data_IF_329735952843
#
_entry.id   IF_329735952843
#
_cell.length_a   1.000
_cell.length_b   1.000
_cell.length_c   1.000
_cell.angle_alpha   90.00
_cell.angle_beta   90.00
_cell.angle_gamma   90.00
#
_symmetry.space_group_name_H-M   'P 1'
#
loop_
_entity.id
_entity.type
_entity.pdbx_description
1 polymer ?
#
# COMPACT_ATOMS: atom_id res chain seq x y z
N UNK A 1 31.11 -11.35 -17.48
CA UNK A 1 30.47 -10.09 -17.15
C UNK A 1 29.17 -10.15 -17.68
N UNK A 2 27.94 -10.16 -17.22
CA UNK A 2 26.53 -10.35 -17.42
C UNK A 2 26.10 -8.49 -17.86
N UNK A 3 26.22 -7.28 -19.15
CA UNK A 3 25.78 -6.85 -19.28
C UNK A 3 23.81 -7.17 -19.01
N UNK A 4 23.82 -6.38 -18.02
CA UNK A 4 21.94 -6.18 -17.98
C UNK A 4 22.17 -4.69 -18.91
N UNK A 5 21.29 -4.92 -19.88
CA UNK A 5 20.60 -4.12 -20.72
C UNK A 5 19.37 -3.64 -20.11
N UNK A 6 19.40 -2.60 -19.56
CA UNK A 6 18.10 -1.70 -18.94
C UNK A 6 17.39 -1.56 -20.01
N UNK A 7 16.51 -2.99 -20.41
CA UNK A 7 15.64 -2.57 -21.23
C UNK A 7 14.33 -1.87 -20.69
N UNK A 8 14.27 -0.50 -20.62
CA UNK A 8 13.29 0.35 -20.14
C UNK A 8 11.86 -0.40 -20.66
N UNK A 9 11.02 -1.20 -20.71
CA UNK A 9 9.97 -2.08 -20.65
C UNK A 9 8.96 -1.18 -21.16
N UNK A 10 8.00 -1.03 -22.32
CA UNK A 10 7.22 -0.29 -22.46
C UNK A 10 6.24 -0.05 -21.60
N UNK A 11 5.45 1.21 -21.38
CA UNK A 11 4.25 1.12 -20.24
C UNK A 11 3.62 0.43 -20.38
N UNK A 12 3.01 -0.83 -19.43
CA UNK A 12 1.77 -1.11 -19.53
C UNK A 12 0.61 -0.69 -20.14
N UNK A 13 -0.39 -1.74 -20.96
CA UNK A 13 -1.98 -1.46 -21.36
C UNK A 13 -2.46 -1.22 -20.39
N UNK A 14 -3.54 -0.29 -20.18
CA UNK A 14 -4.57 0.17 -18.71
C UNK A 14 -5.19 -0.82 -18.49
N UNK A 15 -5.65 -1.03 -17.23
CA UNK A 15 -6.47 -1.83 -16.67
C UNK A 15 -7.77 -1.66 -16.79
N UNK A 16 -8.92 -1.67 -17.97
CA UNK A 16 -10.18 -1.40 -17.81
C UNK A 16 -9.46 0.41 -17.93
N UNK A 17 -10.18 0.72 -16.99
CA UNK A 17 -10.42 2.46 -16.80
C UNK A 17 -9.66 3.01 -16.54
N UNK A 18 -8.50 2.12 -15.88
CA UNK A 18 -7.23 3.13 -14.79
C UNK A 18 -5.88 2.81 -15.33
N UNK A 19 -5.79 3.98 -15.81
CA UNK A 19 -3.77 3.99 -16.40
C UNK A 19 -3.06 3.37 -15.40
N UNK A 20 -1.88 2.64 -16.04
CA UNK A 20 -0.72 1.80 -15.67
C UNK A 20 0.07 2.33 -16.10
N UNK A 21 0.75 3.47 -15.14
CA UNK A 21 1.71 4.34 -15.70
C UNK A 21 3.04 3.93 -15.09
N UNK A 22 4.16 4.08 -15.52
CA UNK A 22 5.68 3.75 -15.78
C UNK A 22 5.94 4.35 -14.25
N UNK A 23 6.54 3.55 -13.23
CA UNK A 23 6.74 2.26 -13.10
C UNK A 23 6.18 0.71 -12.94
N UNK A 24 5.22 1.00 -12.99
CA UNK A 24 4.02 0.24 -12.57
C UNK A 24 3.69 -1.02 -13.66
N UNK A 25 4.11 -2.31 -13.42
CA UNK A 25 4.18 -3.50 -14.10
C UNK A 25 2.55 -4.46 -14.04
N UNK A 26 2.15 -4.52 -14.85
CA UNK A 26 0.93 -5.86 -15.00
C UNK A 26 1.70 -7.14 -15.65
N UNK A 27 2.54 -6.84 -15.94
CA UNK A 27 2.77 -8.20 -17.00
C UNK A 27 3.89 -8.06 -17.14
N UNK A 28 5.05 -9.45 -17.33
CA UNK A 28 6.47 -9.91 -17.74
C UNK A 28 7.20 -8.97 -19.08
N UNK A 29 5.95 -8.28 -19.76
CA UNK A 29 6.53 -7.77 -21.17
C UNK A 29 6.63 -6.12 -20.54
N UNK A 30 5.83 -5.27 -20.20
CA UNK A 30 5.67 -4.12 -19.73
C UNK A 30 6.05 -3.39 -18.05
N UNK A 31 6.46 -2.60 -17.98
CA UNK A 31 6.50 -1.78 -16.95
C UNK A 31 7.80 -2.16 -15.98
N UNK A 32 8.09 -1.69 -14.92
CA UNK A 32 9.45 -2.13 -13.95
C UNK A 32 9.10 -3.42 -13.15
N UNK A 33 9.80 -4.98 -13.42
CA UNK A 33 9.09 -6.10 -12.85
C UNK A 33 9.25 -5.81 -11.27
N UNK A 34 10.13 -4.68 -10.82
CA UNK A 34 10.37 -4.94 -9.40
C UNK A 34 8.61 -3.93 -9.00
N UNK A 35 7.84 -3.35 -9.49
CA UNK A 35 7.02 -2.48 -9.28
C UNK A 35 5.63 -3.20 -9.97
N UNK A 36 5.53 -4.16 -9.24
CA UNK A 36 4.39 -5.04 -9.82
C UNK A 36 3.39 -5.15 -8.77
N UNK A 37 1.94 -4.99 -9.98
CA UNK A 37 0.58 -5.01 -9.49
C UNK A 37 -0.23 -5.41 -10.42
N UNK A 38 -1.19 -6.23 -9.79
CA UNK A 38 -1.96 -6.95 -11.08
C UNK A 38 -3.57 -6.61 -11.63
N UNK A 39 -3.52 -6.58 -12.68
CA UNK A 39 -4.81 -6.52 -12.97
C UNK A 39 -6.16 -7.55 -13.03
N UNK A 40 -6.72 -7.41 -13.10
CA UNK A 40 -8.20 -8.62 -12.03
C UNK A 40 -9.47 -7.92 -13.09
N UNK A 41 -9.95 -8.57 -13.93
CA UNK A 41 -11.19 -8.13 -14.08
C UNK A 41 -11.17 -6.41 -14.19
N UNK A 42 -10.51 -5.86 -15.03
CA UNK A 42 -11.00 -3.71 -15.23
C UNK A 42 -10.23 -3.29 -13.74
N UNK A 43 -9.57 -4.36 -12.57
CA UNK A 43 -9.60 -4.20 -10.94
C UNK A 43 -8.23 -3.92 -11.14
N UNK A 44 -7.49 -2.53 -10.62
CA UNK A 44 -5.98 -2.79 -10.32
C UNK A 44 -5.92 -3.39 -8.72
N UNK A 45 -4.85 -4.10 -8.90
CA UNK A 45 -4.94 -5.08 -7.23
C UNK A 45 -3.52 -4.33 -7.12
N UNK A 46 -3.00 -4.35 -5.87
CA UNK A 46 -2.00 -4.21 -4.95
C UNK A 46 -1.83 -5.35 -4.01
N UNK A 47 -0.90 -6.43 -4.33
CA UNK A 47 -0.58 -7.97 -3.29
C UNK A 47 0.27 -7.30 -2.54
N UNK A 48 0.10 -7.27 -0.78
CA UNK A 48 0.73 -6.84 0.02
C UNK A 48 1.61 -8.62 0.79
N UNK A 49 2.50 -8.24 1.21
CA UNK A 49 3.20 -9.74 1.93
C UNK A 49 2.18 -10.92 2.46
N UNK A 50 0.89 -10.58 2.87
CA UNK A 50 -0.37 -11.36 3.77
C UNK A 50 -1.73 -10.84 3.15
N UNK A 51 -1.99 -9.88 2.47
CA UNK A 51 -3.14 -9.37 1.66
C UNK A 51 -3.23 -8.72 0.32
N UNK A 52 -4.53 -8.55 -0.46
CA UNK A 52 -4.33 -8.03 -1.94
C UNK A 52 -5.48 -7.14 -1.30
N UNK A 53 -4.84 -5.44 -1.71
CA UNK A 53 -5.50 -4.29 -1.34
C UNK A 53 -6.44 -3.99 -2.79
N UNK A 54 -7.60 -3.49 -3.21
CA UNK A 54 -8.05 -2.73 -4.66
C UNK A 54 -7.21 -1.52 -4.60
N UNK A 55 -6.59 -1.15 -5.80
CA UNK A 55 -5.93 0.50 -6.31
C UNK A 55 -7.19 0.83 -6.56
N UNK A 56 -7.67 2.30 -5.79
CA UNK A 56 -8.49 3.33 -6.53
C UNK A 56 -7.74 4.41 -7.47
N UNK A 57 -6.74 4.59 -7.17
CA UNK A 57 -5.79 5.50 -8.18
C UNK A 57 -4.52 5.38 -8.04
N UNK A 58 -3.88 5.68 -9.46
CA UNK A 58 -2.74 5.60 -10.21
C UNK A 58 -2.48 7.37 -10.23
N UNK A 59 -1.29 7.69 -9.59
CA UNK A 59 -0.75 9.26 -10.06
C UNK A 59 1.16 9.22 -10.95
N UNK A 60 1.15 9.85 -12.23
CA UNK A 60 2.56 9.18 -12.78
C UNK A 60 3.03 10.41 -12.29
N UNK A 61 2.75 11.41 -12.17
CA UNK A 61 3.26 12.67 -11.82
C UNK A 61 4.24 12.56 -10.57
N UNK A 62 3.51 12.35 -9.40
CA UNK A 62 3.88 11.52 -8.25
C UNK A 62 4.54 10.57 -8.09
N UNK A 63 4.42 9.86 -8.87
CA UNK A 63 4.54 8.47 -8.91
C UNK A 63 4.04 7.38 -7.57
N UNK A 64 2.82 7.85 -7.51
CA UNK A 64 1.92 7.49 -5.99
C UNK A 64 0.63 6.35 -6.42
N UNK A 65 0.36 5.49 -5.76
CA UNK A 65 -0.60 4.86 -6.35
C UNK A 65 -1.44 4.51 -4.61
N UNK A 66 -2.95 4.77 -5.16
CA UNK A 66 -3.45 5.12 -3.31
C UNK A 66 -4.75 3.27 -3.36
N UNK A 67 -4.55 2.72 -2.53
CA UNK A 67 -5.16 1.76 -2.24
C UNK A 67 -6.40 2.01 -1.65
N UNK A 68 -7.11 1.18 -2.30
CA UNK A 68 -8.69 0.92 -1.34
C UNK A 68 -8.69 0.73 0.39
N UNK A 69 -9.55 0.96 0.99
CA UNK A 69 -9.31 0.45 2.62
C UNK A 69 -10.04 -0.79 2.87
N UNK A 70 -9.61 -1.66 3.78
CA UNK A 70 -10.71 -2.47 4.13
C UNK A 70 -11.79 -2.60 4.41
N UNK A 71 -12.88 -3.49 4.17
CA UNK A 71 -14.03 -3.07 4.46
C UNK A 71 -13.86 -3.02 6.04
N UNK A 72 -14.81 -2.30 6.82
CA UNK A 72 -15.21 -3.17 8.06
C UNK A 72 -16.45 -3.37 8.54
N UNK A 73 -15.92 -4.37 8.90
CA UNK A 73 -17.35 -5.60 9.50
C UNK A 73 -18.34 -4.66 10.73
N UNK A 74 -19.51 -4.60 10.24
CA UNK A 74 -20.85 -3.74 10.67
C UNK A 74 -21.15 -4.29 11.92
N UNK A 75 -20.90 -5.06 12.28
CA UNK A 75 -21.24 -6.11 13.70
C UNK A 75 -19.97 -5.47 14.84
N UNK A 76 -18.94 -5.84 14.32
CA UNK A 76 -17.32 -5.66 15.43
C UNK A 76 -17.11 -4.40 15.41
N UNK A 77 -17.25 -3.44 14.03
CA UNK A 77 -16.37 -2.05 13.78
C UNK A 77 -14.90 -2.73 13.21
N UNK A 78 -14.76 -3.61 13.45
CA UNK A 78 -13.16 -3.98 13.07
C UNK A 78 -12.93 -4.20 11.07
N UNK A 79 -12.01 -3.72 11.21
CA UNK A 79 -11.64 -3.40 9.69
C UNK A 79 -11.11 -5.32 9.00
N UNK A 80 -11.43 -5.73 8.07
CA UNK A 80 -11.70 -7.17 7.45
C UNK A 80 -10.19 -7.82 7.25
N UNK A 81 -8.93 -6.97 7.50
CA UNK A 81 -7.59 -7.04 7.12
C UNK A 81 -7.25 -6.97 8.68
N UNK A 82 -7.68 -7.15 9.69
CA UNK A 82 -7.11 -7.31 10.82
C UNK A 82 -6.56 -8.75 11.92
N UNK A 83 -7.20 -9.82 11.10
CA UNK A 83 -6.76 -11.09 11.03
C UNK A 83 -5.57 -11.11 10.40
N UNK A 84 -5.26 -10.12 9.35
CA UNK A 84 -4.38 -10.57 8.55
C UNK A 84 -2.92 -9.54 9.48
N UNK A 85 -3.18 -8.72 10.26
CA UNK A 85 -2.36 -7.74 10.89
C UNK A 85 -2.43 -6.27 9.68
N UNK A 86 -3.42 -6.36 8.96
CA UNK A 86 -3.31 -5.08 8.07
C UNK A 86 -2.92 -5.19 6.78
N UNK A 87 -2.21 -4.28 6.67
CA UNK A 87 -1.31 -4.00 5.61
C UNK A 87 0.17 -3.99 5.68
N UNK A 88 0.96 -5.24 5.21
CA UNK A 88 2.46 -5.53 5.43
C UNK A 88 2.73 -5.06 3.87
N UNK A 89 3.96 -4.38 4.06
CA UNK A 89 4.85 -4.36 2.38
C UNK A 89 5.53 -5.55 2.56
N UNK A 90 5.55 -5.71 1.37
CA UNK A 90 7.14 -7.05 1.11
C UNK A 90 8.28 -5.97 1.18
N UNK A 91 8.98 -6.45 2.06
CA UNK A 91 10.93 -5.34 2.54
C UNK A 91 11.43 -5.97 1.21
N UNK A 92 11.44 -6.52 -0.15
CA UNK A 92 12.07 -6.84 -1.29
C UNK A 92 11.05 -6.10 -2.21
N UNK A 93 10.28 -5.63 -1.78
CA UNK A 93 9.86 -4.47 -3.11
C UNK A 93 9.83 -3.30 -2.79
N UNK A 94 10.15 -2.44 -3.92
CA UNK A 94 10.45 -0.95 -3.74
C UNK A 94 9.32 -0.36 -3.30
N UNK A 95 8.20 -1.05 -2.45
CA UNK A 95 7.04 0.03 -2.15
C UNK A 95 7.44 0.52 -0.47
N UNK A 96 6.53 1.62 -0.09
CA UNK A 96 7.07 2.70 0.81
C UNK A 96 5.72 3.42 1.02
N UNK A 97 5.20 3.63 2.39
CA UNK A 97 4.08 4.26 2.75
C UNK A 97 4.73 5.90 3.28
N UNK A 98 3.75 6.51 2.23
CA UNK A 98 4.03 8.15 2.50
C UNK A 98 3.96 8.41 3.81
N UNK A 99 4.72 9.94 3.93
CA UNK A 99 4.14 10.59 5.41
C UNK A 99 2.50 11.35 5.26
N UNK A 100 1.69 11.24 3.71
CA UNK A 100 0.31 12.05 3.70
C UNK A 100 -0.11 10.92 3.61
N UNK A 101 -0.35 9.43 4.59
CA UNK A 101 -0.98 8.47 5.07
C UNK A 101 -1.49 8.55 6.06
N UNK A 102 -2.76 8.37 6.61
CA UNK A 102 -3.67 8.14 8.14
C UNK A 102 -3.31 6.66 8.05
N UNK A 103 -2.23 6.15 9.04
CA UNK A 103 -2.01 4.92 9.27
C UNK A 103 -2.98 4.59 10.38
N UNK A 104 -4.02 3.93 10.44
CA UNK A 104 -5.04 4.05 12.01
C UNK A 104 -4.64 2.84 12.55
N UNK A 105 -4.32 2.63 14.08
CA UNK A 105 -3.97 1.60 14.36
C UNK A 105 -5.52 1.70 15.30
N UNK A 106 -6.54 0.84 15.71
CA UNK A 106 -7.81 0.54 16.74
C UNK A 106 -6.81 -0.36 17.27
N UNK A 107 -7.22 -0.06 18.64
CA UNK A 107 -6.50 -1.19 20.08
C UNK A 107 -5.41 -0.90 20.02
N UNK A 108 -4.45 0.29 19.97
CA UNK A 108 -3.12 0.12 20.28
C UNK A 108 -2.93 -0.43 21.92
N UNK A 109 -2.12 -2.00 21.48
CA UNK A 109 -1.19 -2.21 22.74
C UNK A 109 0.13 -1.99 22.63
N UNK A 110 1.16 -2.04 23.18
CA UNK A 110 2.39 -2.55 23.13
C UNK A 110 3.08 -3.20 22.09
N UNK A 111 2.61 -3.98 21.41
CA UNK A 111 2.24 -4.81 20.29
C UNK A 111 3.04 -4.01 18.98
N UNK A 112 1.80 -2.56 18.99
CA UNK A 112 2.80 -2.19 17.66
C UNK A 112 3.78 -2.14 17.56
N UNK A 113 4.71 -1.90 18.56
CA UNK A 113 6.26 -1.73 18.46
C UNK A 113 7.52 -2.98 17.52
N UNK A 114 5.64 -3.82 17.38
CA UNK A 114 6.38 -5.13 16.35
C UNK A 114 5.66 -5.31 15.29
N UNK A 115 5.37 -3.67 14.74
CA UNK A 115 4.75 -3.97 13.59
C UNK A 115 5.71 -3.72 12.45
N UNK A 116 5.95 -4.03 11.39
CA UNK A 116 6.47 -3.89 10.19
C UNK A 116 6.45 -2.02 9.80
N UNK A 117 6.30 -1.20 10.84
CA UNK A 117 5.62 -0.10 10.71
C UNK A 117 6.76 0.74 11.62
N UNK A 118 7.64 1.50 11.08
CA UNK A 118 8.62 2.45 11.81
C UNK A 118 7.91 3.47 13.09
N UNK A 119 7.73 3.11 13.94
CA UNK A 119 7.47 3.31 15.02
C UNK A 119 8.87 3.93 16.18
N UNK A 120 9.55 4.83 15.22
CA UNK A 120 10.49 4.96 15.87
C UNK A 120 10.41 6.49 16.77
N UNK A 121 11.13 7.34 17.26
CA UNK A 121 10.78 8.18 18.52
C UNK A 121 10.00 9.04 17.78
N UNK A 122 10.43 9.10 16.57
CA UNK A 122 10.17 10.45 15.93
C UNK A 122 8.64 10.69 14.95
N UNK A 123 8.12 9.07 14.85
CA UNK A 123 7.39 8.40 14.11
C UNK A 123 5.84 9.11 14.85
N UNK A 124 4.91 9.77 13.30
CA UNK A 124 3.33 9.72 13.76
C UNK A 124 3.22 8.71 14.80
N UNK A 125 3.14 7.43 15.27
CA UNK A 125 3.03 6.41 16.04
C UNK A 125 3.04 6.80 17.37
N UNK A 126 4.15 7.34 17.63
CA UNK A 126 4.43 8.23 19.32
C UNK A 126 3.54 8.97 19.16
N UNK A 127 3.71 9.89 18.49
CA UNK A 127 2.28 11.40 18.61
C UNK A 127 1.19 10.35 19.00
N UNK A 128 0.86 9.66 18.92
CA UNK A 128 -0.81 9.13 18.95
C UNK A 128 -0.91 7.90 19.80
N UNK A 129 0.41 7.35 20.42
CA UNK A 129 0.45 6.58 21.48
C UNK A 129 0.07 7.40 22.74
N UNK A 130 0.95 8.56 22.61
CA UNK A 130 1.31 9.23 23.90
C UNK A 130 -0.30 10.51 24.00
N UNK A 131 -1.31 10.57 22.53
CA UNK A 131 -2.60 11.37 22.72
C UNK A 131 -3.84 10.63 23.20
N UNK A 132 -4.17 10.91 24.27
CA UNK A 132 -5.70 10.17 24.89
C UNK A 132 -6.54 10.94 23.54
N UNK A 133 -7.41 9.13 24.27
CA UNK A 133 -8.55 8.86 23.94
C UNK A 133 -9.70 9.58 23.10
N UNK A 134 -9.95 8.93 21.77
CA UNK A 134 -11.25 9.01 21.29
C UNK A 134 -11.32 8.14 20.06
N UNK A 135 -12.16 7.18 19.52
CA UNK A 135 -11.90 6.92 18.06
C UNK A 135 -12.75 7.81 16.73
N UNK A 136 -11.26 8.61 16.15
CA UNK A 136 -11.66 9.28 14.76
C UNK A 136 -11.26 8.48 13.90
N UNK A 137 -12.14 7.93 13.33
CA UNK A 137 -12.52 7.64 11.93
C UNK A 137 -11.61 8.71 10.79
N UNK A 138 -10.71 8.17 9.94
CA UNK A 138 -10.54 8.93 8.88
C UNK A 138 -9.59 8.43 7.91
N UNK A 139 -9.96 8.44 6.31
CA UNK A 139 -9.80 7.43 5.60
C UNK A 139 -8.37 8.28 4.53
N UNK A 140 -7.89 6.85 3.97
CA UNK A 140 -7.07 6.81 3.03
C UNK A 140 -5.63 6.64 2.97
N UNK A 141 -5.29 5.22 2.57
CA UNK A 141 -3.92 4.86 2.38
C UNK A 141 -3.52 4.96 1.06
N UNK A 142 -2.40 6.33 1.05
CA UNK A 142 -1.16 6.84 -0.04
C UNK A 142 0.14 6.23 -0.23
N UNK A 143 0.25 4.74 -0.72
CA UNK A 143 1.46 4.01 -0.86
C UNK A 143 2.87 5.06 -2.12
N UNK A 144 3.51 5.30 -1.19
CA UNK A 144 4.58 6.12 -2.62
C UNK A 144 6.25 5.29 -2.02
N UNK A 145 6.58 5.13 -2.87
CA UNK A 145 8.32 4.54 -3.13
C UNK A 145 7.92 3.11 -2.61
#
# INVERSE_FOLDING_TARGET
MCAAFALSLPTCPSCGPHPVPYPLSTGPTCGDPLYKIRCDNDTLLFDSSNNTYRINSTSPSNQRLVIALPPIDASTCVAADFPTNGLQLNSSAPFNITSSNTVLYLNCNNSILSSPLDCGPDSLCHVYINGTILPKICLQININK
#
